data_IF_231815743085
#
_entry.id   IF_231815743085
#
_cell.length_a   1.000
_cell.length_b   1.000
_cell.length_c   1.000
_cell.angle_alpha   90.00
_cell.angle_beta   90.00
_cell.angle_gamma   90.00
#
_symmetry.space_group_name_H-M   'P 1'
#
loop_
_entity.id
_entity.type
_entity.pdbx_description
1 polymer ?
#
# COMPACT_ATOMS: atom_id res chain seq x y z
N UNK A 1 -15.87 -53.58 -28.08
CA UNK A 1 -17.12 -53.56 -27.78
C UNK A 1 -17.08 -51.98 -26.76
N UNK A 2 -17.29 -51.05 -26.94
CA UNK A 2 -19.31 -50.55 -28.27
C UNK A 2 -19.67 -49.71 -27.43
N UNK A 3 -19.45 -48.40 -27.31
CA UNK A 3 -20.36 -47.45 -27.85
C UNK A 3 -21.36 -46.88 -27.26
N UNK A 4 -21.48 -45.54 -27.01
CA UNK A 4 -23.03 -45.06 -27.07
C UNK A 4 -22.96 -43.08 -26.65
N UNK A 5 -22.26 -42.88 -27.98
CA UNK A 5 -22.33 -41.43 -28.36
C UNK A 5 -23.90 -41.05 -28.22
N UNK A 6 -24.26 -39.87 -27.55
CA UNK A 6 -25.40 -39.03 -27.76
C UNK A 6 -25.32 -37.39 -27.75
N UNK A 7 -25.73 -37.15 -28.83
CA UNK A 7 -25.61 -35.50 -29.22
C UNK A 7 -26.71 -34.90 -28.95
N UNK A 8 -27.11 -33.87 -29.23
CA UNK A 8 -27.69 -32.72 -28.22
C UNK A 8 -29.46 -32.66 -28.84
N UNK A 9 -29.98 -31.75 -28.95
CA UNK A 9 -30.39 -30.62 -29.62
C UNK A 9 -30.63 -29.47 -28.72
N UNK A 10 -30.05 -28.17 -29.51
CA UNK A 10 -30.36 -27.01 -28.98
C UNK A 10 -31.04 -26.26 -28.48
N UNK A 11 -30.98 -25.10 -27.60
CA UNK A 11 -31.88 -24.48 -27.34
C UNK A 11 -31.35 -22.86 -26.54
N UNK A 12 -30.36 -22.27 -27.17
CA UNK A 12 -30.51 -20.86 -26.85
C UNK A 12 -31.85 -20.18 -26.89
N UNK A 13 -32.38 -19.38 -25.67
CA UNK A 13 -31.53 -18.02 -25.28
C UNK A 13 -31.32 -17.56 -24.12
N UNK A 14 -30.18 -16.88 -24.31
CA UNK A 14 -30.32 -15.55 -22.96
C UNK A 14 -30.42 -15.38 -21.54
N UNK A 15 -29.60 -15.24 -21.24
CA UNK A 15 -29.31 -14.37 -19.32
C UNK A 15 -28.26 -15.27 -18.67
N UNK A 16 -27.36 -14.79 -18.49
CA UNK A 16 -26.54 -14.26 -17.44
C UNK A 16 -24.74 -13.88 -17.68
N UNK A 17 -24.94 -12.56 -18.06
CA UNK A 17 -23.10 -12.28 -18.03
C UNK A 17 -22.15 -13.05 -16.79
N UNK A 18 -21.79 -13.75 -16.78
CA UNK A 18 -20.99 -14.52 -15.41
C UNK A 18 -19.88 -13.43 -15.46
N UNK A 19 -19.65 -12.28 -14.57
CA UNK A 19 -18.58 -11.35 -14.81
C UNK A 19 -17.26 -12.22 -13.90
N UNK A 20 -16.84 -13.24 -14.61
CA UNK A 20 -15.79 -13.92 -13.79
C UNK A 20 -14.50 -12.79 -13.44
N UNK A 21 -14.62 -12.20 -12.51
CA UNK A 21 -13.86 -11.15 -12.44
C UNK A 21 -12.84 -11.26 -11.59
N UNK A 22 -11.31 -11.61 -12.55
CA UNK A 22 -10.47 -12.25 -12.54
C UNK A 22 -9.49 -11.66 -11.28
N UNK A 23 -8.72 -11.94 -10.74
CA UNK A 23 -8.40 -11.65 -9.16
C UNK A 23 -6.72 -11.31 -9.08
N UNK A 24 -7.19 -9.55 -8.22
CA UNK A 24 -6.05 -9.00 -8.01
C UNK A 24 -6.32 -9.30 -6.63
N UNK A 25 -4.87 -9.38 -5.99
CA UNK A 25 -5.57 -9.94 -4.64
C UNK A 25 -5.04 -9.39 -3.91
N UNK A 26 -6.02 -8.27 -2.42
CA UNK A 26 -5.19 -8.14 -1.12
C UNK A 26 -4.54 -9.07 -0.91
N UNK A 27 -3.39 -8.42 0.47
CA UNK A 27 -3.18 -9.62 1.47
C UNK A 27 -4.17 -9.50 2.76
N UNK A 28 -4.26 -10.21 3.58
CA UNK A 28 -4.49 -10.52 5.09
C UNK A 28 -3.27 -11.30 5.98
N UNK A 29 -2.92 -9.54 6.96
CA UNK A 29 -1.85 -9.81 7.32
C UNK A 29 -2.28 -10.52 9.24
N UNK A 30 -1.35 -11.88 9.51
CA UNK A 30 -1.81 -11.79 10.75
C UNK A 30 -1.06 -11.12 11.71
N UNK A 31 -1.61 -10.46 12.46
CA UNK A 31 -1.27 -9.71 13.63
C UNK A 31 -1.86 -10.74 14.94
N UNK A 32 -0.89 -11.00 15.81
CA UNK A 32 -1.04 -11.41 17.24
C UNK A 32 -1.63 -9.85 17.72
N UNK A 33 -2.61 -9.76 18.38
CA UNK A 33 -3.12 -8.58 18.56
C UNK A 33 -1.89 -8.29 19.68
N UNK A 34 -1.32 -6.33 19.57
CA UNK A 34 -0.76 -5.80 20.22
C UNK A 34 -0.86 -6.18 21.77
N UNK A 35 -0.07 -6.14 22.53
CA UNK A 35 -0.29 -6.26 24.26
C UNK A 35 -1.10 -4.78 24.12
N UNK A 36 -1.74 -5.06 24.97
CA UNK A 36 -2.90 -3.35 24.68
C UNK A 36 -1.95 -2.18 25.78
N UNK A 37 -1.84 -1.19 24.94
CA UNK A 37 -0.89 -0.61 25.38
C UNK A 37 -0.82 -0.05 27.07
N UNK A 38 0.17 0.64 27.39
CA UNK A 38 0.08 1.26 28.77
C UNK A 38 -0.94 1.98 29.38
N UNK A 39 -1.68 1.95 30.08
CA UNK A 39 -2.59 3.21 30.68
C UNK A 39 -1.94 4.23 30.17
N UNK A 40 -0.57 5.18 29.86
CA UNK A 40 -0.79 6.31 29.33
C UNK A 40 -0.90 6.45 28.00
N UNK A 41 -0.32 5.68 27.47
CA UNK A 41 -0.60 4.76 25.49
C UNK A 41 -2.10 5.22 25.07
N UNK A 42 -3.05 4.33 26.44
CA UNK A 42 -4.41 4.19 26.09
C UNK A 42 -5.16 5.83 26.13
N UNK A 43 -4.56 6.44 27.71
CA UNK A 43 -5.48 7.56 27.51
C UNK A 43 -4.40 8.88 26.37
N UNK A 44 -3.64 8.67 25.95
CA UNK A 44 -3.19 9.13 25.15
C UNK A 44 -4.36 9.19 23.82
N UNK A 45 -4.58 7.48 23.66
CA UNK A 45 -5.34 7.33 22.19
C UNK A 45 -7.15 7.60 22.71
N UNK A 46 -7.40 7.64 23.73
CA UNK A 46 -8.31 7.69 24.10
C UNK A 46 -8.78 9.66 23.75
N UNK A 47 -8.19 10.70 24.28
CA UNK A 47 -7.93 11.84 23.56
C UNK A 47 -7.99 12.17 22.19
N UNK A 48 -7.14 11.32 21.55
CA UNK A 48 -7.33 10.94 20.28
C UNK A 48 -8.39 10.42 19.32
N UNK A 49 -9.89 10.15 19.60
CA UNK A 49 -10.93 9.75 18.89
C UNK A 49 -10.53 8.55 18.76
N UNK A 50 -9.71 7.16 19.15
CA UNK A 50 -9.27 5.94 18.78
C UNK A 50 -10.95 4.81 18.87
N UNK A 51 -11.51 4.51 18.25
CA UNK A 51 -12.54 3.47 18.16
C UNK A 51 -12.45 2.37 18.47
N UNK A 52 -12.75 1.27 19.59
CA UNK A 52 -12.79 0.24 19.70
C UNK A 52 -12.78 -0.50 18.70
N UNK A 53 -11.97 -2.14 18.46
CA UNK A 53 -12.10 -3.12 18.03
C UNK A 53 -12.93 -3.98 17.26
N UNK A 54 -13.87 -4.13 16.33
CA UNK A 54 -14.34 -5.45 15.97
C UNK A 54 -13.50 -6.18 14.44
N UNK A 55 -13.64 -7.10 14.57
CA UNK A 55 -12.71 -8.16 13.62
C UNK A 55 -14.03 -7.71 12.19
N UNK A 56 -12.88 -6.52 11.41
CA UNK A 56 -13.63 -6.24 10.11
C UNK A 56 -13.94 -7.15 9.03
N UNK A 57 -14.61 -8.73 9.22
CA UNK A 57 -14.90 -8.84 7.43
C UNK A 57 -15.27 -7.54 6.79
N UNK A 58 -15.26 -7.51 5.53
CA UNK A 58 -15.68 -6.86 4.36
C UNK A 58 -17.30 -6.89 3.98
N UNK A 59 -18.12 -6.47 5.03
CA UNK A 59 -19.30 -6.16 4.88
C UNK A 59 -19.54 -4.86 5.04
N UNK A 60 -20.02 -4.20 3.80
CA UNK A 60 -20.51 -2.87 3.84
C UNK A 60 -21.81 -2.90 3.87
N UNK A 61 -22.66 -1.66 5.63
CA UNK A 61 -24.06 -1.96 5.48
C UNK A 61 -24.77 -0.86 4.32
N UNK A 62 -25.67 -1.23 3.45
CA UNK A 62 -25.96 -0.43 2.28
C UNK A 62 -27.26 0.76 2.90
N UNK A 63 -26.61 1.91 2.67
CA UNK A 63 -27.42 3.14 3.29
C UNK A 63 -28.67 3.57 1.95
N UNK A 64 -29.63 4.17 1.83
CA UNK A 64 -30.65 4.44 1.08
C UNK A 64 -29.98 5.49 0.31
N UNK A 65 -30.97 5.32 -0.89
CA UNK A 65 -30.91 6.81 -2.07
C UNK A 65 -31.37 7.85 -1.25
N UNK A 66 -30.90 9.49 -1.41
CA UNK A 66 -31.09 10.54 -0.83
C UNK A 66 -30.53 12.09 -1.48
N UNK A 67 -31.28 12.26 -2.65
CA UNK A 67 -30.97 13.11 -3.26
C UNK A 67 -29.97 13.83 -3.60
N UNK A 68 -29.69 14.67 -4.62
CA UNK A 68 -28.06 15.32 -5.26
C UNK A 68 -28.12 16.70 -4.54
N UNK A 69 -27.26 17.09 -4.10
CA UNK A 69 -26.35 18.34 -3.78
C UNK A 69 -25.23 18.73 -4.41
N UNK A 70 -25.20 19.62 -5.06
CA UNK A 70 -24.08 20.13 -6.25
C UNK A 70 -22.58 19.58 -5.41
N UNK A 71 -21.65 18.95 -6.02
CA UNK A 71 -20.20 18.99 -5.06
C UNK A 71 -19.58 20.11 -6.53
N UNK A 72 -19.06 20.94 -5.88
CA UNK A 72 -18.40 22.10 -6.18
C UNK A 72 -16.73 21.18 -6.09
N UNK A 73 -16.47 21.07 -7.56
CA UNK A 73 -15.27 20.75 -7.99
C UNK A 73 -13.66 21.30 -7.29
N UNK A 74 -13.27 20.71 -6.59
CA UNK A 74 -11.96 21.04 -6.04
C UNK A 74 -10.90 21.53 -7.32
N UNK A 75 -10.19 22.53 -7.55
CA UNK A 75 -9.67 23.40 -8.25
C UNK A 75 -7.72 22.84 -8.28
N UNK A 76 -7.11 21.99 -8.90
CA UNK A 76 -6.13 21.47 -9.38
C UNK A 76 -5.45 22.86 -9.61
N UNK A 77 -4.12 22.66 -9.05
CA UNK A 77 -3.42 23.72 -8.89
C UNK A 77 -2.14 22.81 -9.71
N UNK A 78 -1.68 23.14 -10.91
CA UNK A 78 -1.21 22.45 -12.14
C UNK A 78 -1.57 21.30 -12.71
N UNK A 79 -1.81 21.25 -14.03
CA UNK A 79 -2.30 20.25 -14.69
C UNK A 79 -0.87 19.88 -15.11
N UNK A 80 -0.26 18.52 -14.76
CA UNK A 80 0.70 17.79 -16.06
C UNK A 80 0.20 18.26 -17.33
N UNK A 81 1.13 18.55 -18.53
CA UNK A 81 0.80 18.54 -19.87
C UNK A 81 -0.15 17.18 -20.32
N UNK A 82 -0.92 17.31 -21.31
CA UNK A 82 -1.67 15.99 -21.50
C UNK A 82 -0.51 15.46 -22.35
N UNK A 83 0.50 15.51 -22.73
CA UNK A 83 1.71 14.84 -23.58
C UNK A 83 2.34 13.90 -22.99
N UNK A 84 2.29 13.98 -21.38
CA UNK A 84 3.17 13.00 -20.39
C UNK A 84 2.26 12.75 -19.82
N UNK A 85 1.05 12.57 -19.94
CA UNK A 85 0.00 11.51 -19.32
C UNK A 85 0.20 10.41 -21.01
N UNK A 86 0.30 10.71 -21.74
CA UNK A 86 -0.09 10.13 -22.97
C UNK A 86 1.29 9.02 -22.86
N UNK A 87 2.21 9.20 -22.76
CA UNK A 87 3.36 8.76 -23.02
C UNK A 87 3.37 7.57 -21.55
N UNK A 88 3.00 7.73 -20.97
CA UNK A 88 3.13 6.28 -19.72
C UNK A 88 1.56 5.18 -19.86
N UNK A 89 2.02 4.68 -20.39
CA UNK A 89 0.81 3.72 -20.89
C UNK A 89 -0.29 3.57 -19.33
N UNK A 90 -1.75 2.97 -19.57
CA UNK A 90 -2.40 2.65 -18.96
C UNK A 90 -2.44 1.48 -18.82
N UNK A 91 -2.39 0.67 -17.40
CA UNK A 91 -2.34 -0.40 -17.32
C UNK A 91 -3.99 -1.15 -18.39
N UNK A 92 -3.62 -1.48 -19.62
CA UNK A 92 -4.62 -1.55 -20.12
C UNK A 92 -4.34 -3.42 -20.88
N UNK A 93 -3.33 -3.65 -21.03
CA UNK A 93 -2.64 -4.50 -22.20
C UNK A 93 -1.18 -4.72 -21.71
N UNK A 94 -0.56 -4.26 -20.56
CA UNK A 94 1.15 -5.25 -20.24
C UNK A 94 0.37 -6.01 -19.22
N UNK A 95 0.64 -7.01 -19.54
CA UNK A 95 0.66 -8.15 -19.17
C UNK A 95 1.95 -8.39 -17.97
N UNK A 96 1.53 -7.96 -16.65
CA UNK A 96 2.29 -7.65 -15.83
C UNK A 96 1.92 -9.32 -15.30
N UNK A 97 2.98 -10.13 -15.61
CA UNK A 97 2.89 -11.52 -14.59
C UNK A 97 2.61 -11.14 -13.03
N UNK A 98 1.83 -11.00 -12.49
CA UNK A 98 1.30 -10.63 -11.09
C UNK A 98 1.81 -11.57 -10.32
N UNK A 99 2.22 -12.96 -10.46
CA UNK A 99 3.16 -13.84 -10.02
C UNK A 99 4.73 -13.48 -10.12
N UNK A 100 4.94 -12.59 -10.97
CA UNK A 100 6.23 -12.27 -11.26
C UNK A 100 7.17 -11.97 -10.00
N UNK A 101 7.75 -11.80 -9.41
CA UNK A 101 8.27 -10.56 -8.19
C UNK A 101 9.23 -9.44 -8.99
N UNK A 102 9.37 -8.60 -8.49
CA UNK A 102 9.81 -7.35 -9.29
C UNK A 102 8.78 -5.72 -9.39
N UNK A 103 7.86 -6.41 -9.44
CA UNK A 103 6.32 -5.54 -9.90
C UNK A 103 6.08 -5.18 -9.05
N UNK A 104 6.21 -3.71 -8.52
CA UNK A 104 5.71 -2.87 -7.48
C UNK A 104 4.33 -2.03 -7.18
N UNK A 105 3.07 -2.28 -7.06
CA UNK A 105 2.50 -0.53 -6.59
C UNK A 105 2.91 0.12 -5.87
N UNK A 106 2.73 1.09 -6.07
CA UNK A 106 3.55 2.42 -5.88
C UNK A 106 2.27 3.46 -4.93
N UNK A 107 2.58 4.50 -4.00
CA UNK A 107 1.23 5.08 -3.60
C UNK A 107 2.14 5.95 -2.41
N UNK A 108 1.23 7.41 -2.39
CA UNK A 108 1.53 8.37 -1.05
C UNK A 108 0.53 8.26 -0.14
N UNK A 109 0.91 7.99 1.24
CA UNK A 109 0.36 8.19 1.97
C UNK A 109 0.48 9.22 2.74
N UNK A 110 -0.39 10.77 2.83
CA UNK A 110 -0.40 12.42 3.46
C UNK A 110 -0.20 11.92 5.27
N UNK A 111 0.62 12.50 5.65
CA UNK A 111 0.48 12.56 7.13
C UNK A 111 0.31 14.29 7.38
N UNK A 112 -1.14 14.22 7.45
CA UNK A 112 -1.88 16.03 7.57
C UNK A 112 -2.58 16.24 8.30
N UNK A 113 -3.12 15.55 9.38
CA UNK A 113 -3.84 15.02 10.27
C UNK A 113 -5.59 15.47 9.80
N UNK A 114 -6.39 16.75 10.24
CA UNK A 114 -7.29 16.75 9.61
C UNK A 114 -7.56 17.65 8.66
N UNK A 115 -6.34 18.29 8.32
CA UNK A 115 -6.51 19.00 7.27
C UNK A 115 -5.47 18.92 5.82
N UNK A 116 -5.85 19.33 5.01
CA UNK A 116 -4.69 19.20 3.86
C UNK A 116 -3.80 20.38 3.74
N UNK A 117 -4.03 21.16 4.34
CA UNK A 117 -3.29 22.82 4.48
C UNK A 117 -2.23 22.93 4.67
N UNK A 118 -1.41 24.16 4.66
CA UNK A 118 0.17 24.00 4.70
C UNK A 118 1.33 22.88 4.74
N UNK A 119 2.21 23.18 5.45
CA UNK A 119 3.16 21.96 5.20
C UNK A 119 3.21 20.20 6.24
N UNK A 120 3.46 19.22 5.63
CA UNK A 120 3.35 17.94 6.57
C UNK A 120 4.06 17.14 4.92
N UNK A 121 4.56 15.82 6.06
CA UNK A 121 5.32 14.76 5.55
C UNK A 121 4.61 14.12 4.89
N UNK A 122 4.52 12.58 3.75
CA UNK A 122 4.55 11.73 3.55
C UNK A 122 4.99 10.44 3.40
N UNK A 123 4.77 9.32 3.32
CA UNK A 123 5.47 8.11 2.70
C UNK A 123 5.13 7.57 1.58
N UNK A 124 6.28 7.62 0.88
CA UNK A 124 5.89 6.49 -0.56
C UNK A 124 5.92 4.84 0.23
N UNK A 125 4.75 4.56 -0.15
CA UNK A 125 4.40 2.84 0.06
C UNK A 125 4.96 1.99 -1.21
N UNK A 126 5.79 1.50 -1.62
CA UNK A 126 6.34 0.38 -2.55
C UNK A 126 5.76 -1.14 -2.11
N UNK A 127 5.21 -1.91 -2.89
CA UNK A 127 5.07 -3.41 -2.94
C UNK A 127 4.61 -4.31 -3.94
N UNK A 128 5.70 -5.01 -3.91
CA UNK A 128 5.75 -5.97 -4.75
C UNK A 128 4.90 -7.18 -4.42
N UNK A 129 4.11 -6.86 -5.90
CA UNK A 129 2.03 -7.74 -6.02
C UNK A 129 2.38 -9.19 -5.56
N UNK A 130 3.28 -9.59 -6.21
CA UNK A 130 4.02 -11.21 -6.31
C UNK A 130 4.06 -11.87 -4.74
N UNK A 131 4.85 -10.96 -4.30
CA UNK A 131 6.11 -11.63 -2.83
C UNK A 131 4.57 -11.14 -1.67
N UNK A 132 4.55 -9.72 -1.65
CA UNK A 132 3.71 -8.38 -0.64
C UNK A 132 4.78 -8.03 -0.21
N UNK A 133 6.13 -8.50 -0.68
CA UNK A 133 7.50 -7.31 -0.35
C UNK A 133 6.98 -5.58 -0.12
N UNK A 134 7.16 -5.26 1.11
CA UNK A 134 6.67 -3.71 1.00
C UNK A 134 7.76 -2.87 2.07
N UNK A 135 8.09 -1.71 0.80
CA UNK A 135 8.67 -0.84 1.41
C UNK A 135 8.77 0.49 2.24
N UNK A 136 8.34 0.95 3.18
CA UNK A 136 8.12 2.25 3.12
C UNK A 136 9.39 3.44 3.07
N UNK A 137 9.10 4.49 2.75
CA UNK A 137 10.36 5.53 2.84
C UNK A 137 9.54 6.90 3.03
N UNK A 138 9.66 7.96 3.98
CA UNK A 138 9.51 9.58 4.52
C UNK A 138 9.79 9.79 3.42
N UNK A 139 9.18 10.87 2.97
CA UNK A 139 8.81 12.11 1.55
C UNK A 139 8.71 12.99 2.60
N UNK A 140 9.59 14.37 2.32
CA UNK A 140 8.99 15.58 2.52
C UNK A 140 7.97 16.79 2.27
N UNK A 141 8.01 16.29 1.18
CA UNK A 141 6.99 16.99 0.07
C UNK A 141 6.50 16.14 -0.86
N UNK A 142 5.21 16.34 -1.66
CA UNK A 142 5.19 15.90 -2.54
C UNK A 142 5.26 15.93 -4.48
N UNK A 143 6.51 16.89 -3.76
CA UNK A 143 7.85 17.20 -5.35
C UNK A 143 7.98 16.19 -6.02
N UNK A 144 8.41 16.27 -7.09
CA UNK A 144 8.52 15.15 -8.38
C UNK A 144 10.43 14.98 -7.94
N UNK A 145 10.61 15.82 -7.00
CA UNK A 145 12.35 15.25 -6.77
C UNK A 145 12.39 14.29 -5.49
N UNK A 146 11.56 15.04 -4.86
CA UNK A 146 11.41 14.42 -3.48
C UNK A 146 11.07 12.67 -3.82
N UNK A 147 9.58 12.61 -4.14
CA UNK A 147 8.95 11.03 -4.35
C UNK A 147 10.09 10.33 -5.21
N UNK A 148 11.21 11.25 -6.46
CA UNK A 148 11.81 10.38 -7.09
C UNK A 148 13.55 9.61 -6.11
N UNK A 149 13.98 10.41 -5.22
CA UNK A 149 14.80 9.98 -4.08
C UNK A 149 14.08 9.22 -2.67
N UNK A 150 13.07 9.33 -3.22
CA UNK A 150 12.17 8.01 -2.34
C UNK A 150 12.53 7.15 -2.61
N UNK A 151 11.96 6.80 -4.34
CA UNK A 151 11.58 5.63 -5.12
C UNK A 151 13.28 5.07 -5.26
N UNK A 152 14.27 6.02 -5.28
CA UNK A 152 15.68 5.06 -5.71
C UNK A 152 16.01 4.64 -4.13
N UNK A 153 16.07 5.45 -2.96
CA UNK A 153 16.59 4.46 -2.07
C UNK A 153 15.56 3.51 -1.42
N UNK A 154 14.48 3.23 -1.90
CA UNK A 154 13.42 2.23 -2.27
C UNK A 154 14.29 0.92 -2.65
N UNK A 155 14.84 1.45 -3.84
CA UNK A 155 15.36 0.21 -4.97
C UNK A 155 16.47 0.01 -4.63
N UNK A 156 17.71 1.12 -4.01
CA UNK A 156 18.60 0.02 -3.47
C UNK A 156 18.55 -0.84 -2.28
N UNK A 157 17.72 -0.68 -1.45
CA UNK A 157 16.80 -1.85 -0.33
C UNK A 157 16.32 -2.85 -0.70
N UNK A 158 16.02 -3.16 -2.03
CA UNK A 158 15.24 -4.30 -2.18
C UNK A 158 16.20 -5.73 -2.40
N UNK A 159 15.70 -6.62 -2.21
CA UNK A 159 16.77 -7.83 -1.90
C UNK A 159 16.78 -8.30 -3.44
N UNK A 160 15.78 -7.61 -4.44
CA UNK A 160 15.95 -8.55 -5.90
C UNK A 160 15.35 -7.06 -6.74
N UNK A 161 15.67 -7.12 -7.99
CA UNK A 161 15.36 -6.00 -9.32
C UNK A 161 14.33 -5.65 -9.14
N UNK A 162 13.89 -4.47 -9.61
CA UNK A 162 12.54 -3.17 -9.52
C UNK A 162 12.47 -3.57 -11.06
N UNK A 163 11.62 -4.42 -11.75
CA UNK A 163 11.15 -4.57 -13.16
C UNK A 163 10.20 -3.56 -13.46
N UNK A 164 8.94 -2.88 -12.59
CA UNK A 164 8.17 -2.24 -12.81
C UNK A 164 7.49 -1.58 -11.71
N UNK A 165 6.79 -0.36 -11.74
CA UNK A 165 6.39 0.24 -11.39
C UNK A 165 4.50 0.95 -11.62
N UNK A 166 3.76 0.62 -10.73
CA UNK A 166 2.49 0.92 -10.90
C UNK A 166 2.00 1.85 -10.05
N UNK A 167 1.53 3.22 -10.41
CA UNK A 167 1.04 4.24 -9.85
C UNK A 167 -0.66 4.39 -10.13
N UNK A 168 -0.84 5.25 -8.99
CA UNK A 168 -2.21 6.36 -9.31
C UNK A 168 -1.81 7.39 -10.58
N UNK A 169 -3.15 7.79 -10.81
CA UNK A 169 -3.22 9.28 -11.84
C UNK A 169 -2.51 10.47 -11.04
N UNK A 170 -1.78 10.66 -9.87
CA UNK A 170 -1.46 11.73 -9.20
C UNK A 170 -0.68 12.07 -9.92
N UNK A 171 -0.18 13.77 -9.57
CA UNK A 171 0.96 14.56 -10.41
C UNK A 171 1.84 14.16 -9.80
N UNK A 172 2.17 13.53 -8.80
CA UNK A 172 3.47 13.42 -8.39
C UNK A 172 3.92 12.40 -9.11
N UNK A 173 3.28 11.53 -9.66
CA UNK A 173 3.91 10.46 -9.96
C UNK A 173 3.98 10.41 -11.65
N UNK A 174 3.30 11.26 -12.27
CA UNK A 174 3.25 11.97 -13.42
C UNK A 174 4.46 13.16 -13.78
N UNK A 175 5.68 12.52 -13.60
CA UNK A 175 6.81 13.15 -13.76
C UNK A 175 7.81 12.35 -14.69
N UNK A 176 8.22 13.54 -15.68
CA UNK A 176 9.21 13.31 -16.52
C UNK A 176 10.59 12.96 -16.11
N UNK A 177 10.96 13.42 -14.97
CA UNK A 177 12.28 12.37 -14.74
C UNK A 177 12.28 11.05 -13.71
N UNK A 178 10.76 10.83 -13.38
CA UNK A 178 10.58 9.70 -13.10
C UNK A 178 10.17 8.83 -14.31
N UNK A 179 9.65 9.21 -15.92
CA UNK A 179 9.67 8.64 -17.13
C UNK A 179 11.19 8.33 -17.27
N UNK A 180 12.21 9.60 -17.26
CA UNK A 180 13.58 9.00 -18.18
C UNK A 180 14.16 8.30 -17.06
N UNK A 181 14.42 8.07 -15.88
CA UNK A 181 14.79 7.13 -14.80
C UNK A 181 14.11 5.58 -15.31
N UNK A 182 12.91 5.73 -15.34
CA UNK A 182 12.12 4.08 -15.98
C UNK A 182 13.22 3.69 -17.28
N UNK A 183 13.32 4.47 -18.16
CA UNK A 183 13.08 4.36 -19.20
C UNK A 183 15.01 3.91 -19.23
N UNK A 184 15.69 4.64 -18.67
CA UNK A 184 17.02 4.77 -18.73
C UNK A 184 17.28 3.24 -17.64
N UNK A 185 16.71 3.15 -16.73
CA UNK A 185 16.92 1.93 -15.77
C UNK A 185 16.32 0.81 -16.04
N UNK A 186 15.11 0.16 -17.56
CA UNK A 186 13.94 -0.63 -17.86
C UNK A 186 13.61 -0.76 -17.00
N UNK A 187 13.07 0.13 -16.24
CA UNK A 187 11.69 -0.46 -15.51
C UNK A 187 10.17 -0.16 -16.15
N UNK A 188 9.38 -0.98 -15.94
CA UNK A 188 8.23 -0.85 -16.63
C UNK A 188 7.37 0.00 -15.98
N UNK A 189 6.88 1.93 -15.95
CA UNK A 189 6.02 2.34 -15.56
C UNK A 189 4.42 2.15 -16.15
N UNK A 190 3.81 1.71 -15.22
CA UNK A 190 2.40 2.38 -15.84
C UNK A 190 1.31 3.02 -14.79
N UNK A 191 0.41 3.45 -15.44
CA UNK A 191 -0.64 4.50 -14.50
C UNK A 191 -1.79 3.06 -14.35
N UNK A 192 -2.52 3.47 -13.17
CA UNK A 192 -4.17 2.93 -13.22
C UNK A 192 -4.82 3.67 -13.83
N UNK A 193 -6.31 2.66 -14.62
CA UNK A 193 -6.77 3.30 -15.27
C UNK A 193 -7.91 4.46 -14.55
N UNK A 194 -7.71 5.39 -15.03
CA UNK A 194 -9.44 6.65 -14.31
C UNK A 194 -10.33 5.91 -13.99
N UNK A 195 -10.57 6.06 -12.87
CA UNK A 195 -12.05 5.57 -11.97
C UNK A 195 -11.82 4.25 -11.86
N UNK A 196 -10.88 3.51 -11.82
CA UNK A 196 -10.81 1.80 -11.18
C UNK A 196 -10.01 1.91 -9.76
N UNK A 197 -10.61 2.04 -8.78
CA UNK A 197 -10.35 1.67 -7.53
C UNK A 197 -9.78 0.69 -7.37
N UNK A 198 -10.29 -0.59 -8.35
CA UNK A 198 -10.03 -1.81 -7.82
C UNK A 198 -8.07 -2.44 -8.20
N UNK A 199 -7.67 -1.65 -8.99
CA UNK A 199 -6.19 -1.56 -9.58
C UNK A 199 -5.27 -1.35 -8.49
N UNK A 200 -5.28 -0.41 -7.79
CA UNK A 200 -4.59 -0.79 -6.30
C UNK A 200 -5.37 -1.26 -4.94
N UNK A 201 -5.82 -2.26 -4.89
CA UNK A 201 -6.04 -2.68 -3.82
C UNK A 201 -4.84 -3.44 -3.02
N UNK A 202 -3.70 -3.59 -3.73
CA UNK A 202 -2.51 -3.75 -2.76
C UNK A 202 -2.12 -3.05 -1.83
N UNK A 203 -1.88 -1.78 -2.28
CA UNK A 203 -1.23 -1.01 -2.21
C UNK A 203 -2.39 0.56 -1.41
N UNK A 204 -3.02 0.36 -1.28
CA UNK A 204 -4.09 0.95 -0.62
C UNK A 204 -4.18 0.50 0.92
N UNK A 205 -4.69 -1.20 0.42
CA UNK A 205 -4.39 -2.06 2.04
C UNK A 205 -2.99 -1.76 2.70
N UNK A 206 -1.84 -2.00 2.34
CA UNK A 206 -0.55 -1.70 3.16
C UNK A 206 -0.25 -0.42 2.98
N UNK A 207 -1.06 0.94 2.86
CA UNK A 207 -0.77 2.30 3.39
C UNK A 207 -1.74 1.76 4.73
N UNK A 208 -2.93 1.73 4.70
CA UNK A 208 -3.00 1.33 6.18
C UNK A 208 -2.87 0.48 6.95
N UNK A 209 -1.88 -0.90 6.74
CA UNK A 209 -1.32 -1.78 7.65
C UNK A 209 0.07 -1.19 8.05
N UNK A 210 0.77 -0.28 7.20
CA UNK A 210 1.63 -0.46 7.47
C UNK A 210 2.37 1.05 7.60
N UNK A 211 1.33 2.00 7.41
CA UNK A 211 1.37 3.34 7.93
C UNK A 211 0.36 3.67 9.44
N UNK A 212 -0.93 3.45 8.37
CA UNK A 212 -1.97 4.19 9.72
C UNK A 212 -1.89 3.32 10.85
N UNK A 213 -2.29 2.04 10.55
CA UNK A 213 -1.84 1.10 12.01
C UNK A 213 -0.82 1.96 12.78
N UNK A 214 0.56 1.85 12.07
CA UNK A 214 1.80 1.82 12.61
C UNK A 214 2.17 3.43 13.60
N UNK A 215 2.01 4.36 12.51
CA UNK A 215 2.37 5.66 12.73
C UNK A 215 0.94 6.52 13.22
N UNK A 216 -0.14 6.13 12.56
CA UNK A 216 -1.23 6.89 12.99
C UNK A 216 -1.83 7.91 11.54
N UNK A 217 -2.91 8.55 12.22
CA UNK A 217 -3.00 10.13 11.01
C UNK A 217 -2.63 11.22 11.41
N UNK A 218 -1.73 11.44 12.22
CA UNK A 218 -1.06 12.73 12.81
C UNK A 218 -0.78 13.41 11.81
N UNK A 219 -0.46 15.13 12.18
CA UNK A 219 0.01 16.05 11.18
C UNK A 219 1.75 15.54 11.35
N UNK A 220 2.42 15.28 10.65
CA UNK A 220 4.03 15.06 10.55
C UNK A 220 4.52 16.09 9.80
N UNK A 221 5.68 17.00 10.30
CA UNK A 221 5.78 17.97 9.94
C UNK A 221 7.40 18.15 10.05
N UNK A 222 8.42 18.61 9.55
CA UNK A 222 9.77 18.69 10.14
C UNK A 222 10.48 17.85 9.85
N UNK A 223 11.82 18.42 9.88
CA UNK A 223 13.03 16.94 9.67
C UNK A 223 13.00 16.21 10.79
N UNK A 224 13.16 16.51 12.49
CA UNK A 224 12.56 15.63 13.39
C UNK A 224 11.62 14.15 12.94
N UNK A 225 10.58 15.02 12.84
CA UNK A 225 9.27 13.37 12.05
C UNK A 225 10.04 13.11 11.18
N UNK A 226 10.72 13.67 10.17
CA UNK A 226 11.50 12.81 9.02
C UNK A 226 11.96 11.45 9.62
N UNK A 227 13.50 12.12 10.19
CA UNK A 227 14.32 11.83 10.10
C UNK A 227 13.76 9.88 11.85
N UNK A 228 12.50 10.50 12.05
CA UNK A 228 11.75 9.37 13.57
C UNK A 228 11.10 8.37 12.37
N UNK A 229 10.66 9.07 10.98
CA UNK A 229 9.64 8.01 10.78
C UNK A 229 10.83 7.06 9.30
N UNK A 230 12.15 7.52 9.03
CA UNK A 230 12.96 6.47 8.77
C UNK A 230 13.80 5.38 9.67
N UNK A 231 13.52 5.92 10.67
CA UNK A 231 13.90 5.01 11.82
C UNK A 231 12.88 3.88 11.88
N UNK A 232 11.51 4.26 12.70
CA UNK A 232 10.48 3.47 12.15
C UNK A 232 10.24 2.94 10.91
N UNK A 233 10.74 3.12 9.83
CA UNK A 233 10.62 2.23 8.41
C UNK A 233 11.41 1.10 8.25
N UNK A 234 12.39 1.75 8.49
CA UNK A 234 13.86 0.56 8.68
C UNK A 234 13.26 0.23 9.63
N UNK A 235 13.16 -0.25 10.77
CA UNK A 235 12.65 -1.17 11.51
C UNK A 235 11.41 -2.30 10.92
N UNK A 236 10.63 -1.85 10.46
CA UNK A 236 9.31 -2.32 10.27
C UNK A 236 9.13 -3.15 8.96
N UNK A 237 10.00 -2.50 8.01
CA UNK A 237 10.56 -3.68 6.81
C UNK A 237 10.91 -4.95 7.23
N UNK A 238 12.16 -4.72 8.05
CA UNK A 238 12.40 -6.01 8.68
C UNK A 238 11.54 -7.09 9.42
N UNK A 239 10.61 -6.72 10.56
CA UNK A 239 9.97 -6.98 11.08
C UNK A 239 8.43 -7.90 10.18
N UNK A 240 7.91 -6.83 8.93
CA UNK A 240 6.96 -7.16 8.03
C UNK A 240 7.65 -7.94 6.97
N UNK A 241 8.63 -7.91 6.64
CA UNK A 241 8.96 -8.41 5.24
C UNK A 241 9.55 -9.59 5.73
N UNK A 242 10.01 -9.79 6.73
CA UNK A 242 10.98 -11.09 7.66
C UNK A 242 10.52 -12.13 8.68
N UNK A 243 9.39 -11.43 9.56
CA UNK A 243 8.29 -11.95 10.48
C UNK A 243 6.93 -12.40 10.47
N UNK A 244 6.10 -11.62 9.50
CA UNK A 244 4.97 -11.20 9.64
C UNK A 244 3.92 -11.99 8.54
N UNK A 245 3.70 -13.35 8.34
CA UNK A 245 2.72 -14.13 7.60
C UNK A 245 1.92 -13.22 7.00
N UNK A 246 1.67 -12.88 6.04
CA UNK A 246 0.34 -12.81 5.21
C UNK A 246 -0.02 -13.98 4.20
N UNK A 247 -1.56 -13.59 4.12
CA UNK A 247 -2.00 -14.39 2.42
C UNK A 247 -2.19 -13.31 1.81
N UNK A 248 -2.07 -13.75 0.73
CA UNK A 248 -3.08 -13.55 -0.68
C UNK A 248 -3.96 -14.12 -1.22
N UNK A 249 -4.76 -12.89 -1.65
CA UNK A 249 -5.94 -13.44 -2.07
C UNK A 249 -6.04 -13.87 -3.19
N UNK A 250 -6.73 -15.18 -3.50
CA UNK A 250 -6.69 -15.75 -4.85
C UNK A 250 -7.22 -15.93 -5.91
N UNK A 251 -8.99 -15.63 -5.03
CA UNK A 251 -9.83 -15.43 -5.98
C UNK A 251 -10.91 -14.78 -4.87
N UNK A 252 -11.93 -14.27 -5.51
CA UNK A 252 -13.11 -13.67 -5.57
C UNK A 252 -14.36 -13.76 -6.23
N UNK A 253 -15.37 -14.74 -5.39
CA UNK A 253 -16.44 -14.77 -6.31
C UNK A 253 -17.74 -14.57 -5.41
N UNK A 254 -18.17 -13.75 -6.51
CA UNK A 254 -20.14 -13.30 -5.90
C UNK A 254 -21.12 -13.94 -6.35
N UNK A 255 -22.15 -14.62 -5.58
CA UNK A 255 -23.26 -15.19 -6.00
C UNK A 255 -24.05 -14.66 -5.02
N UNK A 256 -25.34 -13.72 -5.86
CA UNK A 256 -26.60 -13.16 -5.50
C UNK A 256 -25.18 -11.64 -4.24
N UNK A 257 -25.75 -11.81 -2.75
CA UNK A 257 -25.53 -10.94 -1.85
C UNK A 257 -24.22 -11.84 -0.76
N UNK A 258 -24.29 -12.98 -1.92
CA UNK A 258 -22.66 -13.67 -0.68
C UNK A 258 -21.50 -13.66 -1.52
N UNK A 259 -20.18 -12.94 -1.13
CA UNK A 259 -19.30 -12.93 -1.12
C UNK A 259 -18.30 -13.73 -0.75
N UNK A 260 -17.75 -14.92 -1.20
CA UNK A 260 -16.64 -15.97 -1.24
C UNK A 260 -15.51 -15.54 -1.48
N UNK A 261 -14.37 -15.77 -0.25
CA UNK A 261 -12.88 -15.74 -0.90
C UNK A 261 -12.07 -16.88 -0.96
N UNK A 262 -11.15 -16.60 -1.78
CA UNK A 262 -9.92 -18.34 -1.27
C UNK A 262 -8.46 -17.15 -1.12
N UNK A 263 -8.26 -17.80 -0.07
CA UNK A 263 -6.56 -17.41 -0.33
C UNK A 263 -5.88 -18.64 0.14
N UNK A 264 -4.53 -17.83 -0.05
CA UNK A 264 -3.33 -18.63 -0.23
C UNK A 264 -3.06 -19.36 1.11
N UNK A 265 -1.74 -20.22 1.34
CA UNK A 265 -1.11 -20.80 2.42
C UNK A 265 -0.12 -19.50 3.33
N UNK A 266 -0.50 -19.19 4.63
CA UNK A 266 0.24 -18.03 4.82
C UNK A 266 1.85 -17.92 4.88
N UNK A 267 2.54 -16.66 4.56
CA UNK A 267 3.60 -17.31 4.01
C UNK A 267 4.26 -15.53 4.07
N UNK A 268 5.21 -15.12 5.06
CA UNK A 268 6.05 -14.27 4.96
C UNK A 268 6.64 -13.41 3.19
N UNK A 269 6.85 -12.33 3.31
CA UNK A 269 7.10 -11.82 2.02
C UNK A 269 8.78 -12.47 1.53
N UNK A 270 9.50 -12.12 2.25
CA UNK A 270 10.97 -12.79 2.74
C UNK A 270 10.65 -14.76 1.80
N UNK A 271 9.85 -15.28 2.70
CA UNK A 271 9.93 -16.74 2.02
C UNK A 271 9.38 -16.90 0.50
N UNK A 272 8.28 -15.61 0.34
CA UNK A 272 7.73 -16.27 -0.82
C UNK A 272 8.83 -15.42 -1.87
N UNK A 273 9.62 -14.41 -1.92
CA UNK A 273 10.85 -13.84 -2.67
C UNK A 273 11.95 -14.90 -2.59
N UNK A 274 12.29 -15.82 -1.44
CA UNK A 274 13.37 -17.09 -1.87
C UNK A 274 12.65 -18.25 -2.61
N UNK A 275 11.23 -18.30 -2.06
CA UNK A 275 10.37 -20.22 -2.76
C UNK A 275 10.58 -19.40 -4.55
N UNK A 276 10.33 -18.10 -5.13
CA UNK A 276 10.36 -17.79 -6.43
C UNK A 276 11.55 -17.88 -7.28
N UNK A 277 12.68 -17.47 -6.63
CA UNK A 277 13.88 -17.66 -6.75
C UNK A 277 14.22 -16.26 -7.30
N UNK A 278 14.08 -15.32 -6.94
CA UNK A 278 13.93 -13.79 -7.22
C UNK A 278 15.51 -13.40 -6.75
N UNK A 279 15.83 -13.53 -5.41
CA UNK A 279 16.66 -13.46 -4.37
C UNK A 279 17.95 -14.01 -4.75
N UNK A 280 18.99 -13.06 -5.09
CA UNK A 280 20.47 -13.72 -5.24
C UNK A 280 20.83 -14.80 -3.58
N UNK A 281 21.69 -15.05 -3.66
CA UNK A 281 22.51 -16.04 -2.74
C UNK A 281 22.85 -14.57 -1.51
N UNK A 282 23.69 -13.56 -1.89
CA UNK A 282 24.34 -12.44 -1.07
C UNK A 282 23.23 -11.70 -0.63
N UNK A 283 22.41 -11.33 -1.58
CA UNK A 283 20.80 -10.46 -1.02
C UNK A 283 19.96 -11.16 0.73
N UNK A 284 19.90 -12.56 0.11
CA UNK A 284 19.27 -13.77 1.11
C UNK A 284 20.08 -13.18 2.44
N UNK A 285 21.88 -13.96 2.11
CA UNK A 285 22.82 -13.69 3.18
C UNK A 285 22.81 -12.11 4.05
N UNK A 286 22.56 -11.37 3.30
CA UNK A 286 22.80 -10.30 4.00
C UNK A 286 21.06 -9.69 4.34
N UNK A 287 20.26 -9.99 4.19
CA UNK A 287 18.64 -9.88 4.87
C UNK A 287 18.53 -10.68 5.85
N UNK A 288 18.74 -12.18 5.94
CA UNK A 288 19.19 -13.15 7.04
C UNK A 288 20.20 -12.81 8.30
N UNK A 289 21.27 -11.45 7.83
CA UNK A 289 22.08 -11.39 8.74
C UNK A 289 21.35 -10.38 9.64
N UNK A 290 20.34 -9.42 8.87
CA UNK A 290 19.77 -8.60 9.94
C UNK A 290 18.42 -9.04 10.23
N UNK A 291 18.35 -9.82 10.37
CA UNK A 291 17.14 -10.64 10.77
C UNK A 291 17.59 -11.06 12.07
N UNK A 292 18.99 -12.06 12.31
CA UNK A 292 19.56 -12.57 12.24
C UNK A 292 19.72 -11.34 14.07
N UNK A 293 20.63 -10.55 13.59
CA UNK A 293 21.37 -9.54 13.99
C UNK A 293 19.89 -8.97 15.29
N UNK A 294 18.58 -8.78 14.55
CA UNK A 294 17.84 -8.10 15.52
C UNK A 294 16.88 -9.00 16.46
N UNK A 295 16.57 -10.64 15.86
CA UNK A 295 15.80 -11.15 16.45
C UNK A 295 14.03 -10.23 16.27
N UNK A 296 12.97 -11.68 16.63
CA UNK A 296 11.54 -11.28 16.58
C UNK A 296 10.96 -10.39 17.32
N UNK A 297 11.15 -10.34 18.54
CA UNK A 297 11.21 -9.83 19.70
C UNK A 297 12.14 -8.37 20.30
N UNK A 298 13.00 -8.36 19.68
CA UNK A 298 13.43 -7.63 20.28
C UNK A 298 13.56 -6.24 18.90
N UNK A 299 13.61 -6.75 18.25
CA UNK A 299 13.08 -5.82 16.96
C UNK A 299 11.59 -5.25 16.98
N UNK A 300 10.63 -5.88 17.79
CA UNK A 300 9.14 -5.52 18.28
C UNK A 300 9.05 -4.51 19.02
N UNK A 301 10.09 -4.73 20.26
CA UNK A 301 10.26 -3.70 21.20
C UNK A 301 10.54 -2.38 20.63
N UNK A 302 11.70 -2.95 19.83
CA UNK A 302 12.73 -1.21 19.46
C UNK A 302 11.67 -0.46 18.49
N UNK A 303 10.65 -1.49 17.82
CA UNK A 303 9.73 -0.78 17.07
C UNK A 303 8.80 0.38 17.63
N UNK A 304 8.31 -0.42 18.75
CA UNK A 304 7.36 -0.16 19.90
C UNK A 304 7.64 1.52 19.93
N UNK A 305 9.12 0.98 21.06
CA UNK A 305 9.91 2.29 21.06
C UNK A 305 9.92 3.45 20.55
N UNK A 306 10.23 3.47 19.01
CA UNK A 306 10.31 4.16 17.77
C UNK A 306 9.44 4.95 17.54
N UNK A 307 8.57 4.24 17.88
CA UNK A 307 6.54 4.78 17.34
C UNK A 307 6.20 5.31 18.51
N UNK A 308 6.58 5.48 19.75
CA UNK A 308 6.38 6.54 21.27
C UNK A 308 7.20 7.34 21.14
N UNK A 309 8.10 7.79 20.97
CA UNK A 309 9.29 8.52 20.81
C UNK A 309 8.34 10.00 19.21
N UNK A 310 8.14 9.14 18.04
CA UNK A 310 7.40 10.10 17.00
C UNK A 310 6.24 10.37 17.56
N UNK A 311 5.39 10.06 18.49
CA UNK A 311 3.70 10.60 18.89
C UNK A 311 4.49 11.26 20.33
N UNK A 312 5.43 11.21 20.56
CA UNK A 312 6.08 12.33 21.95
C UNK A 312 6.54 13.91 21.05
N UNK A 313 6.87 13.79 19.87
CA UNK A 313 7.55 14.66 19.02
C UNK A 313 6.39 16.26 19.38
N UNK A 314 6.54 16.93 19.24
CA UNK A 314 5.62 18.46 19.24
C UNK A 314 4.76 18.57 18.16
N UNK A 315 3.41 17.81 17.92
CA UNK A 315 2.56 17.77 16.55
C UNK A 315 2.33 19.29 16.38
N UNK A 316 2.66 19.63 15.28
CA UNK A 316 2.17 20.98 14.65
C UNK A 316 0.48 21.36 15.35
N UNK A 317 -0.11 21.82 16.77
CA UNK A 317 -0.66 22.96 16.93
C UNK A 317 -0.74 23.70 16.26
N UNK A 318 -1.51 24.17 15.24
CA UNK A 318 -2.18 25.35 14.77
C UNK A 318 -2.75 26.01 16.22
N UNK A 319 -2.45 26.91 16.92
CA UNK A 319 -2.65 27.76 17.57
C UNK A 319 -4.48 28.10 17.34
N UNK A 320 -5.65 28.49 17.21
CA UNK A 320 -6.52 28.98 17.31
C UNK A 320 -6.14 30.39 16.86
N UNK A 321 -5.95 31.10 15.78
CA UNK A 321 -6.13 32.39 15.55
C UNK A 321 -7.34 33.13 16.42
N UNK A 322 -6.47 33.61 17.57
CA UNK A 322 -7.45 34.27 18.32
C UNK A 322 -8.15 35.69 17.24
N UNK A 323 -9.68 35.41 17.30
CA UNK A 323 -10.57 36.31 16.42
C UNK A 323 -10.51 37.30 17.50
N UNK A 324 -9.89 38.11 17.27
CA UNK A 324 -10.04 39.61 17.87
C UNK A 324 -11.49 39.99 17.63
N UNK A 325 -12.62 39.91 19.06
CA UNK A 325 -13.62 40.76 18.61
C UNK A 325 -13.67 42.00 18.79
#
# INVERSE_FOLDING_TARGET
PGLAVREAPGGDPAGSGEGTGEGGGAYLVFARPLPEPSSTAEALRRRAGGIALDAVGDDRPQTHRGQKGGQVQGVTTTRPGSLLKSQIPIRTYTPWDEQAPGYAEIDLAAHCGDSAAGEFLYTLVATDIATGWTECEPVENKGQLAVFGALESVRKRLPFPLLGIDSDNDSEFINAHLLRYCEAERITFTRCRAYHKNDQAHVEQKNYTQVRRIVGYDRLKGEQALRQLGTIYGLLRLYTNGWLPAMKRLSKKREGSKVSKRYDVPGTPLRRSIESGVMSEEARHEFDALLRAHGPMRLKRQLDTEIEKLWGLPVGRQVPVAVSS
#
